data_IF_275773821880
#
_entry.id   IF_275773821880
#
_cell.length_a   1.000
_cell.length_b   1.000
_cell.length_c   1.000
_cell.angle_alpha   90.00
_cell.angle_beta   90.00
_cell.angle_gamma   90.00
#
_symmetry.space_group_name_H-M   'P 1'
#
loop_
_entity.id
_entity.type
_entity.pdbx_description
1 polymer ?
#
# COMPACT_ATOMS: atom_id res chain seq x y z
N UNK A 1 -22.95 -2.46 2.17
CA UNK A 1 -23.64 -1.56 3.20
C UNK A 1 -23.90 -0.32 2.20
N UNK A 2 -24.82 0.19 3.04
CA UNK A 2 -24.68 1.73 2.91
C UNK A 2 -23.80 2.64 3.59
N UNK A 3 -22.87 2.25 4.16
CA UNK A 3 -21.81 3.27 4.71
C UNK A 3 -20.51 3.47 4.01
N UNK A 4 -20.14 2.30 3.37
CA UNK A 4 -18.89 2.13 2.24
C UNK A 4 -19.45 1.68 0.84
N UNK A 5 -18.58 2.58 -0.40
CA UNK A 5 -18.92 2.07 -1.13
C UNK A 5 -17.47 1.13 -1.99
N UNK A 6 -17.93 0.22 -2.66
CA UNK A 6 -17.00 -0.70 -3.41
C UNK A 6 -16.19 -0.16 -4.35
N UNK A 7 -14.95 0.29 -4.25
CA UNK A 7 -14.10 0.16 -5.16
C UNK A 7 -14.34 -0.44 -6.85
N UNK A 8 -14.50 -1.33 -6.86
CA UNK A 8 -15.22 -2.04 -8.40
C UNK A 8 -14.22 -2.85 -8.79
N UNK A 9 -13.07 -3.07 -7.82
CA UNK A 9 -11.90 -4.29 -8.34
C UNK A 9 -11.48 -5.37 -6.67
N UNK A 10 -11.25 -6.35 -6.76
CA UNK A 10 -11.09 -6.70 -5.76
C UNK A 10 -9.81 -7.22 -5.41
N UNK A 11 -9.05 -6.59 -6.04
CA UNK A 11 -7.10 -6.88 -6.10
C UNK A 11 -6.79 -5.91 -4.78
N UNK A 12 -7.16 -4.83 -4.02
CA UNK A 12 -6.71 -4.40 -3.07
C UNK A 12 -6.06 -3.01 -3.53
N UNK A 13 -6.93 -2.88 -4.60
CA UNK A 13 -6.53 -1.09 -5.07
C UNK A 13 -7.27 -0.21 -5.34
N UNK A 14 -6.96 0.92 -4.39
CA UNK A 14 -7.70 2.02 -4.37
C UNK A 14 -7.66 3.44 -5.33
N UNK A 15 -8.50 3.93 -5.39
CA UNK A 15 -8.08 5.02 -6.30
C UNK A 15 -7.15 6.20 -6.16
N UNK A 16 -6.34 6.49 -6.95
CA UNK A 16 -5.13 7.72 -6.23
C UNK A 16 -6.40 9.25 -6.33
N UNK A 17 -7.26 9.42 -6.88
CA UNK A 17 -8.15 10.37 -6.56
C UNK A 17 -9.81 9.78 -6.01
N UNK A 18 -9.64 10.19 -4.76
CA UNK A 18 -10.80 9.29 -3.90
C UNK A 18 -11.44 10.43 -3.23
N UNK A 19 -12.44 10.89 -3.15
CA UNK A 19 -13.64 11.57 -2.25
C UNK A 19 -14.40 10.87 -1.54
N UNK A 20 -14.67 11.22 -0.29
CA UNK A 20 -15.10 10.49 0.70
C UNK A 20 -16.96 11.07 0.59
N UNK A 21 -17.09 12.57 0.23
CA UNK A 21 -18.45 13.58 0.04
C UNK A 21 -18.51 13.07 -1.10
N UNK A 22 -19.71 12.15 -1.95
CA UNK A 22 -19.67 12.18 -2.99
C UNK A 22 -21.41 12.69 -3.95
N UNK A 23 -21.64 12.71 -5.15
CA UNK A 23 -23.15 12.77 -5.23
C UNK A 23 -24.05 11.36 -5.54
N UNK A 24 -23.15 10.17 -5.28
CA UNK A 24 -23.68 8.82 -5.46
C UNK A 24 -24.56 8.74 -4.45
N UNK A 25 -25.92 8.69 -4.16
CA UNK A 25 -26.54 7.64 -3.14
C UNK A 25 -26.09 6.59 -2.63
N UNK A 26 -26.54 6.35 -1.35
CA UNK A 26 -25.55 4.89 -1.14
C UNK A 26 -26.74 4.17 -1.42
N UNK A 27 -26.18 3.06 -0.97
CA UNK A 27 -27.64 1.93 -0.77
C UNK A 27 -26.63 0.02 -1.64
N UNK A 28 -27.31 -0.64 -1.67
CA UNK A 28 -26.64 -1.74 -2.22
C UNK A 28 -27.17 -1.71 -3.83
N UNK A 29 -28.04 -1.60 -4.16
CA UNK A 29 -28.62 -0.76 -5.36
C UNK A 29 -28.49 0.29 -5.45
N UNK A 30 -27.43 1.01 -5.40
CA UNK A 30 -27.18 2.47 -5.68
C UNK A 30 -27.42 3.10 -6.98
N UNK A 31 -27.26 2.16 -7.90
CA UNK A 31 -27.71 2.13 -9.52
C UNK A 31 -29.14 2.52 -10.10
N UNK A 32 -29.90 2.01 -9.01
CA UNK A 32 -31.14 1.94 -9.12
C UNK A 32 -32.24 3.15 -8.72
N UNK A 33 -31.04 4.09 -7.61
CA UNK A 33 -31.87 5.39 -7.21
C UNK A 33 -32.23 6.04 -8.42
N UNK A 34 -33.26 6.86 -8.37
CA UNK A 34 -33.58 8.62 -9.20
C UNK A 34 -32.47 9.46 -9.34
N UNK A 35 -31.72 9.53 -8.54
CA UNK A 35 -30.47 10.32 -8.85
C UNK A 35 -29.01 10.12 -8.62
N UNK A 36 -29.40 8.79 -9.01
CA UNK A 36 -28.07 8.15 -9.72
C UNK A 36 -27.79 7.71 -10.73
N UNK A 37 -29.60 8.00 -11.53
CA UNK A 37 -30.03 7.62 -12.73
C UNK A 37 -29.70 8.88 -13.71
N UNK A 38 -30.31 9.74 -12.59
CA UNK A 38 -30.01 11.31 -13.49
C UNK A 38 -29.06 11.09 -13.99
N UNK A 39 -27.55 11.67 -12.58
CA UNK A 39 -26.46 11.59 -12.74
C UNK A 39 -25.15 11.05 -13.33
N UNK A 40 -26.05 9.59 -14.03
CA UNK A 40 -25.61 8.40 -14.67
C UNK A 40 -24.26 7.85 -13.38
N UNK A 41 -24.32 7.87 -12.57
CA UNK A 41 -23.17 7.67 -11.76
C UNK A 41 -23.61 6.26 -10.75
N UNK A 42 -22.59 5.70 -10.84
CA UNK A 42 -22.52 4.27 -9.78
C UNK A 42 -20.98 3.62 -8.95
N UNK A 43 -21.70 3.06 -8.59
CA UNK A 43 -20.45 2.85 -7.15
C UNK A 43 -19.14 2.52 -7.43
N UNK A 44 -18.63 2.35 -9.14
CA UNK A 44 -17.22 2.09 -9.33
C UNK A 44 -16.87 3.70 -10.56
N UNK A 45 -18.00 4.20 -10.90
CA UNK A 45 -17.39 5.18 -11.21
C UNK A 45 -16.66 6.60 -10.30
N UNK A 46 -15.24 7.01 -11.18
CA UNK A 46 -14.43 7.87 -10.13
C UNK A 46 -14.72 9.34 -10.27
N UNK A 47 -14.32 10.34 -9.41
CA UNK A 47 -14.38 11.30 -9.73
C UNK A 47 -15.54 11.72 -8.90
N UNK A 48 -16.59 10.93 -8.40
CA UNK A 48 -17.64 11.43 -7.80
C UNK A 48 -17.83 12.62 -6.97
N UNK A 49 -16.59 12.78 -6.27
CA UNK A 49 -17.00 14.10 -5.63
C UNK A 49 -15.85 15.42 -6.40
N UNK A 50 -15.38 15.28 -7.25
CA UNK A 50 -15.03 16.64 -8.53
C UNK A 50 -16.01 17.34 -8.46
N UNK A 51 -15.05 18.96 -8.70
CA UNK A 51 -16.11 19.64 -9.15
C UNK A 51 -16.89 20.03 -10.20
N UNK A 52 -16.79 18.82 -11.21
CA UNK A 52 -17.93 18.69 -12.43
C UNK A 52 -18.76 17.97 -11.67
N UNK A 53 -18.98 17.11 -11.48
CA UNK A 53 -19.84 15.70 -10.32
C UNK A 53 -20.37 17.32 -9.59
N UNK A 54 -20.16 18.05 -9.15
CA UNK A 54 -20.95 18.68 -7.39
C UNK A 54 -21.88 19.76 -8.34
N UNK A 55 -21.64 20.42 -9.21
CA UNK A 55 -21.92 21.18 -10.27
C UNK A 55 -23.52 20.78 -10.79
N UNK A 56 -23.82 19.55 -10.63
CA UNK A 56 -24.71 18.63 -11.36
C UNK A 56 -25.85 17.82 -10.52
N UNK A 57 -25.11 17.91 -9.06
CA UNK A 57 -25.63 17.82 -7.68
C UNK A 57 -26.97 18.30 -6.54
N UNK A 58 -27.76 17.66 -6.35
CA UNK A 58 -28.43 18.26 -5.39
C UNK A 58 -27.98 18.03 -4.16
N UNK A 59 -27.73 17.39 -3.73
CA UNK A 59 -27.20 16.23 -2.50
C UNK A 59 -25.58 16.02 -2.55
N UNK A 60 -25.16 15.94 -1.61
CA UNK A 60 -23.90 15.36 -1.00
C UNK A 60 -24.34 14.11 0.00
N UNK A 61 -23.56 12.93 -0.33
CA UNK A 61 -23.51 11.88 1.07
C UNK A 61 -21.97 11.34 1.17
N UNK A 62 -22.26 11.51 2.62
CA UNK A 62 -20.40 10.72 3.04
C UNK A 62 -20.54 9.20 3.22
N UNK A 63 -19.93 9.12 1.73
CA UNK A 63 -19.91 7.37 1.14
C UNK A 63 -18.45 7.14 0.37
N UNK A 64 -17.53 7.00 1.88
CA UNK A 64 -16.09 6.82 1.86
C UNK A 64 -16.05 5.25 1.11
N UNK A 65 -14.73 4.92 0.27
CA UNK A 65 -14.37 3.51 -0.75
C UNK A 65 -14.46 2.82 0.05
N UNK A 66 -14.91 1.34 -0.47
CA UNK A 66 -14.27 0.37 0.59
C UNK A 66 -13.13 -0.81 -1.12
N UNK A 67 -11.82 -0.68 -0.44
CA UNK A 67 -11.16 -1.66 -1.47
C UNK A 67 -11.57 -2.89 -0.57
N UNK A 68 -11.77 -3.97 -1.09
CA UNK A 68 -12.11 -5.59 -0.61
C UNK A 68 -10.65 -6.60 -1.53
N UNK A 69 -10.38 -7.67 -0.84
CA UNK A 69 -9.39 -8.15 -1.34
C UNK A 69 -8.88 -9.56 -0.42
N UNK A 70 -8.84 -10.83 -0.77
CA UNK A 70 -8.52 -11.72 0.15
C UNK A 70 -6.79 -11.83 0.06
N UNK A 71 -7.09 -12.57 1.81
CA UNK A 71 -5.37 -12.82 1.74
C UNK A 71 -4.83 -13.89 1.30
N UNK A 72 -5.71 -14.61 1.10
CA UNK A 72 -5.27 -16.19 0.22
C UNK A 72 -5.84 -15.67 -1.44
N UNK A 73 -5.81 -16.43 -1.90
CA UNK A 73 -5.92 -16.59 -3.83
C UNK A 73 -7.07 -16.42 -4.16
N UNK A 74 -8.08 -17.36 -3.21
CA UNK A 74 -9.86 -17.15 -3.59
C UNK A 74 -9.79 -16.07 -2.15
N UNK A 75 -11.70 -16.39 -2.33
CA UNK A 75 -12.43 -16.01 -1.30
C UNK A 75 -12.82 -16.71 0.33
N UNK A 76 -12.71 -18.25 0.20
CA UNK A 76 -12.49 -19.21 0.75
C UNK A 76 -11.38 -20.16 0.97
N UNK A 77 -11.37 -20.79 2.41
CA UNK A 77 -10.33 -21.48 2.98
C UNK A 77 -9.89 -22.87 2.47
N UNK A 78 -8.70 -23.26 1.30
CA UNK A 78 -8.80 -24.24 0.96
C UNK A 78 -6.65 -24.80 1.56
N UNK A 79 -6.91 -25.80 1.96
CA UNK A 79 -5.72 -26.31 2.88
C UNK A 79 -4.64 -26.22 1.93
N UNK A 80 -4.75 -26.45 0.19
CA UNK A 80 -3.39 -26.78 -0.11
C UNK A 80 -3.10 -25.16 -0.94
N UNK A 81 -3.56 -24.13 -0.49
CA UNK A 81 -3.40 -22.82 -0.24
C UNK A 81 -2.75 -22.23 0.21
N UNK A 82 -2.33 -22.87 1.74
CA UNK A 82 -1.54 -22.42 2.83
C UNK A 82 -0.20 -22.01 2.11
N UNK A 83 0.50 -22.36 1.28
CA UNK A 83 1.98 -21.52 1.34
C UNK A 83 1.93 -20.41 0.19
N UNK A 84 0.29 -20.31 -0.65
CA UNK A 84 -0.40 -19.16 -1.06
C UNK A 84 -0.50 -17.81 -0.42
N UNK A 85 -0.69 -17.68 1.11
CA UNK A 85 -1.06 -16.95 1.52
C UNK A 85 -0.18 -15.56 0.62
N UNK A 86 -0.96 -14.64 0.60
CA UNK A 86 0.19 -13.13 0.39
C UNK A 86 1.13 -12.85 1.10
N UNK A 87 2.05 -12.51 0.26
CA UNK A 87 3.63 -12.16 0.79
C UNK A 87 3.33 -10.59 1.64
N UNK A 88 4.29 -10.42 2.95
CA UNK A 88 4.59 -9.26 3.84
C UNK A 88 4.38 -8.19 2.66
N UNK A 89 5.04 -8.09 1.54
CA UNK A 89 5.03 -7.08 0.66
C UNK A 89 3.72 -6.73 0.00
N UNK A 90 2.97 -8.19 -0.52
CA UNK A 90 2.08 -7.74 -1.03
C UNK A 90 1.10 -7.13 -0.23
N UNK A 91 0.64 -7.50 0.73
CA UNK A 91 -0.05 -6.61 1.77
C UNK A 91 0.09 -5.56 2.29
N UNK A 92 1.31 -5.10 2.20
CA UNK A 92 1.84 -3.54 2.67
C UNK A 92 1.76 -2.66 1.64
N UNK A 93 1.88 -3.40 0.46
CA UNK A 93 1.62 -2.50 -1.41
C UNK A 93 -0.34 -2.41 -1.54
N UNK A 94 -0.89 -3.27 -0.66
CA UNK A 94 -2.27 -3.12 -0.20
C UNK A 94 -2.58 -2.29 0.47
N UNK A 95 -2.22 -2.13 1.30
CA UNK A 95 -2.20 -1.00 2.48
C UNK A 95 -1.76 0.30 1.86
N UNK A 96 -0.87 0.40 1.19
CA UNK A 96 -0.79 1.92 0.74
C UNK A 96 -1.04 2.47 -0.27
N UNK A 97 -1.69 1.34 -1.30
CA UNK A 97 -2.76 1.63 -2.50
C UNK A 97 -3.90 1.43 -2.10
N UNK A 98 -4.65 1.50 -0.41
CA UNK A 98 -6.06 1.64 -0.44
C UNK A 98 -6.22 2.69 1.03
N UNK A 99 -5.81 2.18 2.27
CA UNK A 99 -5.90 2.95 3.14
C UNK A 99 -5.02 4.51 2.82
N UNK A 100 -3.82 3.81 2.32
CA UNK A 100 -2.76 5.05 1.71
C UNK A 100 -3.74 6.17 0.61
N UNK A 101 -4.56 5.61 0.35
CA UNK A 101 -5.19 6.28 -0.60
C UNK A 101 -6.73 7.09 -0.34
N UNK A 102 -6.88 7.22 1.03
CA UNK A 102 -8.21 7.50 1.43
C UNK A 102 -8.86 6.43 1.58
N UNK A 103 -8.94 5.64 0.90
CA UNK A 103 -10.25 4.38 1.20
C UNK A 103 -10.07 2.98 2.75
N UNK A 104 -10.86 3.19 3.02
CA UNK A 104 -11.18 1.32 3.90
C UNK A 104 -10.37 0.09 3.20
N UNK A 105 -9.79 -0.38 3.96
CA UNK A 105 -9.77 -1.47 3.71
C UNK A 105 -10.27 -2.96 3.55
N UNK A 106 -11.36 -3.70 3.52
CA UNK A 106 -11.65 -4.87 3.73
C UNK A 106 -10.95 -6.27 3.62
N UNK A 107 -10.15 -6.49 4.30
CA UNK A 107 -8.83 -7.97 3.81
C UNK A 107 -9.76 -9.16 4.89
N UNK A 108 -10.25 -9.98 3.73
CA UNK A 108 -10.79 -10.91 3.86
C UNK A 108 -9.47 -12.56 4.55
N UNK A 109 -9.88 -12.64 5.44
CA UNK A 109 -9.25 -13.97 6.33
C UNK A 109 -10.18 -14.75 6.50
N UNK A 110 -10.48 -15.79 5.37
CA UNK A 110 -11.41 -17.00 5.61
C UNK A 110 -10.82 -18.04 6.76
N UNK A 111 -12.10 -18.19 7.58
CA UNK A 111 -11.75 -19.67 8.05
C UNK A 111 -11.89 -21.04 8.00
N UNK A 112 -11.13 -21.76 8.56
CA UNK A 112 -10.94 -22.67 8.26
C UNK A 112 -12.50 -23.54 8.15
N UNK A 113 -12.47 -25.18 8.10
CA UNK A 113 -13.58 -25.86 8.52
C UNK A 113 -13.81 -26.21 9.91
N UNK A 114 -12.98 -26.13 10.99
CA UNK A 114 -13.20 -25.77 11.92
C UNK A 114 -13.48 -24.38 12.71
N UNK A 115 -13.66 -23.28 12.08
CA UNK A 115 -13.86 -22.02 12.17
C UNK A 115 -12.80 -21.35 12.42
N UNK A 116 -11.59 -21.84 12.69
CA UNK A 116 -10.28 -21.04 13.07
C UNK A 116 -9.66 -20.39 11.99
N UNK A 117 -9.17 -19.34 12.40
CA UNK A 117 -8.29 -18.60 11.27
C UNK A 117 -6.97 -20.00 10.95
N UNK A 118 -6.03 -20.35 10.27
CA UNK A 118 -5.26 -21.18 9.71
C UNK A 118 -3.69 -20.18 10.47
N UNK A 119 -3.14 -21.04 11.08
CA UNK A 119 -1.89 -20.45 11.66
C UNK A 119 -0.88 -19.86 10.26
N UNK A 120 -0.90 -20.18 8.77
CA UNK A 120 -0.15 -19.25 8.00
C UNK A 120 -1.06 -18.09 7.99
N UNK A 121 -2.37 -17.64 7.95
CA UNK A 121 -2.81 -16.66 7.67
C UNK A 121 -2.40 -15.78 9.15
N UNK A 122 -2.67 -16.17 10.30
CA UNK A 122 -2.45 -15.73 11.79
C UNK A 122 -0.71 -14.86 11.65
N UNK A 123 0.44 -15.85 11.01
CA UNK A 123 1.72 -15.46 11.53
C UNK A 123 1.80 -14.77 10.22
N UNK A 124 1.09 -14.01 8.89
CA UNK A 124 1.04 -13.56 8.21
C UNK A 124 0.45 -12.10 8.46
N UNK A 125 -0.22 -12.04 9.22
CA UNK A 125 -1.31 -10.99 9.84
C UNK A 125 -0.21 -10.43 11.16
N UNK A 126 0.32 -11.45 11.57
CA UNK A 126 1.60 -10.76 12.47
C UNK A 126 3.02 -10.25 11.97
N UNK A 127 3.20 -10.50 11.18
CA UNK A 127 4.34 -10.11 10.24
C UNK A 127 4.30 -8.57 9.66
N UNK A 128 2.48 -8.50 9.78
CA UNK A 128 2.66 -6.96 8.73
C UNK A 128 1.89 -6.11 9.92
N UNK A 129 1.29 -6.90 11.00
CA UNK A 129 0.91 -5.51 12.16
C UNK A 129 2.46 -5.19 12.77
N UNK A 130 3.43 -6.36 12.56
CA UNK A 130 4.99 -5.75 13.43
C UNK A 130 5.70 -4.41 12.54
N UNK A 131 5.90 -5.02 11.12
CA UNK A 131 6.11 -4.23 10.12
C UNK A 131 5.30 -2.58 10.13
N UNK A 132 4.30 -2.64 9.81
CA UNK A 132 3.08 -1.20 10.45
C UNK A 132 3.52 0.25 11.35
N UNK A 133 4.00 -1.28 12.47
CA UNK A 133 4.28 -0.76 13.58
C UNK A 133 5.61 0.29 13.66
N UNK A 134 6.51 -0.70 13.25
CA UNK A 134 7.66 -0.42 12.98
C UNK A 134 8.12 1.02 12.25
N UNK A 135 7.59 1.01 11.18
CA UNK A 135 7.10 2.29 10.41
C UNK A 135 6.76 3.58 10.76
N UNK A 136 5.74 3.21 11.69
CA UNK A 136 4.66 4.62 12.33
C UNK A 136 4.85 5.02 13.45
N UNK A 137 6.22 4.17 14.31
CA UNK A 137 6.93 4.45 15.61
C UNK A 137 7.47 5.53 15.31
N UNK A 138 8.40 5.68 14.15
CA UNK A 138 9.04 7.02 14.50
C UNK A 138 9.12 8.31 13.04
N UNK A 139 8.10 9.01 14.14
CA UNK A 139 7.93 10.53 13.07
C UNK A 139 8.91 10.97 12.90
N UNK A 140 9.67 11.60 11.85
CA UNK A 140 11.03 12.08 11.31
C UNK A 140 10.12 13.58 11.64
N UNK A 141 9.13 14.33 11.22
CA UNK A 141 8.66 15.45 11.71
C UNK A 141 8.73 15.61 12.63
N UNK A 142 9.55 17.02 13.40
CA UNK A 142 9.47 17.44 14.71
C UNK A 142 8.05 17.58 15.34
N UNK A 143 8.03 17.38 16.62
CA UNK A 143 6.67 17.71 16.95
C UNK A 143 6.61 19.33 17.10
N UNK A 144 5.58 20.14 16.71
CA UNK A 144 4.90 21.47 16.56
C UNK A 144 3.98 21.74 15.55
N UNK A 145 2.82 22.24 15.82
CA UNK A 145 2.38 23.22 14.78
C UNK A 145 1.96 22.35 13.25
N UNK A 146 1.35 20.53 13.89
CA UNK A 146 1.11 19.96 12.51
C UNK A 146 0.08 20.65 11.80
N UNK A 147 -0.96 21.11 12.57
CA UNK A 147 -2.55 21.84 11.94
C UNK A 147 -2.26 22.90 11.14
N UNK A 148 -2.65 22.87 10.17
CA UNK A 148 -2.35 24.22 9.07
C UNK A 148 -3.86 24.53 8.25
N UNK A 149 -4.03 25.20 8.46
CA UNK A 149 -5.10 25.75 7.41
C UNK A 149 -4.71 26.65 5.73
N UNK A 150 -4.73 25.52 5.13
CA UNK A 150 -4.08 25.73 3.65
C UNK A 150 -5.38 26.50 2.63
N UNK A 151 -5.30 27.10 2.01
CA UNK A 151 -5.66 27.82 0.59
C UNK A 151 -4.54 27.46 -0.32
N UNK A 152 -5.28 27.73 -1.71
CA UNK A 152 -4.71 27.26 -2.94
C UNK A 152 -3.42 27.96 -2.75
N UNK A 153 -2.60 27.62 -3.78
CA UNK A 153 -1.21 28.22 -3.55
C UNK A 153 -0.51 28.32 -2.32
N UNK A 154 -1.18 27.91 -1.27
CA UNK A 154 -0.13 28.32 0.05
C UNK A 154 0.50 27.04 0.28
N UNK A 155 1.89 26.95 0.79
CA UNK A 155 2.84 25.86 1.63
C UNK A 155 3.13 25.88 3.16
N UNK A 156 3.56 25.04 3.36
CA UNK A 156 3.82 24.48 4.83
C UNK A 156 5.56 24.10 4.90
N UNK A 157 6.18 24.37 5.74
CA UNK A 157 7.73 23.72 5.51
C UNK A 157 7.16 23.22 7.17
N UNK A 158 8.18 22.02 7.45
CA UNK A 158 8.51 21.39 8.41
C UNK A 158 9.79 20.62 8.57
N UNK A 159 10.29 20.88 10.08
CA UNK A 159 11.87 20.31 10.53
C UNK A 159 11.72 19.27 10.52
N UNK A 160 12.19 18.01 9.66
CA UNK A 160 12.69 17.11 9.92
C UNK A 160 14.11 17.14 10.96
N UNK A 161 14.12 15.49 11.99
CA UNK A 161 14.98 15.15 12.62
C UNK A 161 16.32 15.23 12.24
N UNK A 162 17.42 15.66 12.58
CA UNK A 162 18.82 15.81 11.87
C UNK A 162 19.21 14.24 11.04
N UNK A 163 19.39 14.41 10.09
CA UNK A 163 19.99 13.13 9.44
C UNK A 163 18.91 12.40 9.07
N UNK A 164 17.74 12.85 8.84
CA UNK A 164 16.80 12.10 8.32
C UNK A 164 16.56 11.05 7.18
N UNK A 165 16.53 10.09 7.00
CA UNK A 165 15.99 9.20 5.86
C UNK A 165 14.75 9.16 5.60
N UNK A 166 14.13 9.36 5.22
CA UNK A 166 12.90 9.22 4.79
C UNK A 166 12.76 8.71 3.17
N UNK A 167 11.10 7.88 3.15
CA UNK A 167 10.36 7.09 2.08
C UNK A 167 9.38 6.99 1.80
N UNK A 168 8.99 8.06 2.86
CA UNK A 168 7.21 7.74 2.97
C UNK A 168 6.75 8.91 3.94
N UNK A 169 5.69 9.66 2.97
CA UNK A 169 5.31 10.72 3.58
C UNK A 169 3.81 10.76 4.01
N UNK A 170 3.38 10.98 4.81
CA UNK A 170 1.72 10.83 5.47
C UNK A 170 0.79 11.78 5.47
N UNK A 171 -0.08 12.35 4.96
CA UNK A 171 -0.76 13.58 5.39
C UNK A 171 -2.15 13.48 5.60
N UNK A 172 -2.95 14.17 6.29
CA UNK A 172 -4.45 13.75 6.75
C UNK A 172 -5.05 15.72 6.77
N UNK A 173 -6.39 15.65 5.97
CA UNK A 173 -6.85 16.20 6.26
C UNK A 173 -7.94 15.84 7.73
N UNK A 174 -8.66 17.22 9.14
CA UNK A 174 -9.53 16.89 9.36
C UNK A 174 -10.82 16.93 8.59
N UNK A 175 -11.67 15.72 8.17
CA UNK A 175 -12.40 15.26 7.24
C UNK A 175 -13.78 16.01 8.01
N UNK A 176 -13.70 16.36 9.52
CA UNK A 176 -15.08 16.76 10.10
C UNK A 176 -15.22 18.07 9.42
N UNK A 177 -14.23 18.55 9.55
CA UNK A 177 -14.09 20.03 8.29
C UNK A 177 -14.46 19.80 6.60
N UNK A 178 -14.62 19.10 6.39
CA UNK A 178 -14.71 18.48 4.85
C UNK A 178 -13.05 18.04 4.46
N UNK A 179 -13.53 17.21 3.61
CA UNK A 179 -12.31 16.77 2.53
C UNK A 179 -12.37 17.87 1.79
N UNK A 180 -11.19 18.97 1.23
CA UNK A 180 -11.37 20.54 0.34
C UNK A 180 -9.93 20.22 -0.44
N UNK A 181 -8.75 19.42 -0.52
CA UNK A 181 -7.69 19.19 -1.24
C UNK A 181 -7.91 18.59 -2.59
N UNK A 182 -7.77 19.27 -3.55
CA UNK A 182 -8.02 18.43 -5.14
C UNK A 182 -6.62 18.39 -5.91
N UNK A 183 -5.62 19.06 -5.47
CA UNK A 183 -3.91 18.51 -5.60
C UNK A 183 -3.12 19.25 -4.84
N UNK A 184 -1.89 18.45 -4.65
CA UNK A 184 -0.94 19.16 -4.11
C UNK A 184 0.28 18.34 -3.82
N UNK A 185 1.81 19.33 -3.70
CA UNK A 185 2.53 18.35 -3.92
C UNK A 185 3.81 18.54 -2.75
N UNK A 186 4.51 17.59 -2.83
CA UNK A 186 5.34 17.25 -1.58
C UNK A 186 7.03 17.31 -2.04
N UNK A 187 7.88 18.38 -0.99
CA UNK A 187 9.13 18.40 -1.94
C UNK A 187 9.90 18.15 -0.35
N UNK A 188 11.17 17.43 -0.42
CA UNK A 188 12.37 17.33 0.69
C UNK A 188 13.99 17.95 0.27
N UNK A 189 13.93 18.97 1.24
CA UNK A 189 15.08 19.54 1.38
C UNK A 189 16.54 18.85 1.84
N UNK A 190 16.99 18.08 0.29
CA UNK A 190 18.34 17.52 0.36
C UNK A 190 19.59 18.63 0.39
N UNK A 191 20.82 18.33 0.82
CA UNK A 191 21.99 18.75 0.20
C UNK A 191 22.18 19.16 -1.24
N UNK A 192 21.24 19.02 -1.88
CA UNK A 192 21.20 19.79 -3.70
C UNK A 192 19.91 20.64 -3.90
N UNK A 193 19.34 21.20 -2.76
CA UNK A 193 18.22 21.92 -2.18
C UNK A 193 16.82 20.92 -2.33
N UNK A 194 15.40 21.66 -2.64
CA UNK A 194 14.32 21.27 -2.59
C UNK A 194 14.13 20.27 -4.26
N UNK A 195 14.02 19.02 -3.27
CA UNK A 195 13.23 17.72 -4.81
C UNK A 195 11.74 17.31 -4.57
N UNK A 196 11.08 17.28 -5.70
CA UNK A 196 10.10 16.58 -5.20
C UNK A 196 9.89 15.46 -5.17
N UNK A 197 9.52 14.98 -3.92
CA UNK A 197 8.99 13.55 -3.53
C UNK A 197 8.10 13.01 -4.07
N UNK A 198 6.79 13.77 -4.20
CA UNK A 198 5.55 13.12 -4.74
C UNK A 198 4.52 14.16 -4.92
N UNK A 199 3.49 14.15 -5.76
CA UNK A 199 2.31 14.92 -5.29
C UNK A 199 1.29 13.78 -5.54
N UNK A 200 0.05 14.62 -5.79
CA UNK A 200 -1.28 13.88 -5.71
C UNK A 200 -2.59 14.97 -5.60
N UNK A 201 -3.56 14.21 -6.27
CA UNK A 201 -4.63 15.23 -6.48
C UNK A 201 -5.97 15.30 -4.86
N UNK A 202 -6.11 14.05 -3.85
CA UNK A 202 -6.78 14.21 -2.78
C UNK A 202 -5.98 13.83 -1.60
N UNK A 203 -6.41 14.37 -0.66
CA UNK A 203 -5.42 13.93 0.41
C UNK A 203 -6.26 12.91 1.54
N UNK A 204 -7.58 13.65 2.06
CA UNK A 204 -8.72 13.22 2.69
C UNK A 204 -8.57 12.31 4.29
N UNK A 205 -9.13 11.90 4.68
CA UNK A 205 -8.34 10.97 6.26
C UNK A 205 -7.64 10.51 6.23
N UNK A 206 -6.53 10.32 5.10
CA UNK A 206 -5.25 9.63 4.92
C UNK A 206 -4.70 9.47 3.44
N UNK A 207 -3.61 10.68 3.31
CA UNK A 207 -2.99 10.25 2.09
C UNK A 207 -1.68 9.80 2.42
N UNK A 208 -1.39 8.49 1.87
CA UNK A 208 0.23 8.10 2.02
C UNK A 208 1.01 8.19 0.30
N UNK A 209 1.99 8.55 0.51
CA UNK A 209 3.31 8.80 -0.79
C UNK A 209 4.48 8.05 -0.48
N UNK A 210 4.72 6.68 -1.02
CA UNK A 210 6.42 6.48 -1.49
C UNK A 210 6.69 6.65 -2.41
N UNK A 211 8.52 6.83 -1.95
CA UNK A 211 9.42 7.55 -3.06
C UNK A 211 10.67 6.73 -2.29
N UNK A 212 11.76 6.73 -3.12
CA UNK A 212 12.79 6.68 -3.30
C UNK A 212 13.95 7.17 -1.84
N UNK A 213 14.32 6.46 -1.04
CA UNK A 213 15.24 7.32 -0.05
C UNK A 213 15.72 8.20 0.15
N UNK A 214 15.33 8.97 0.53
CA UNK A 214 15.96 10.26 0.89
C UNK A 214 16.88 10.84 2.15
N UNK A 215 18.15 11.39 2.06
CA UNK A 215 18.35 12.22 3.67
C UNK A 215 17.68 13.64 3.08
N UNK A 216 16.87 14.20 4.38
CA UNK A 216 16.49 15.40 4.12
C UNK A 216 16.58 15.84 6.00
N UNK A 217 16.54 17.42 5.06
CA UNK A 217 16.15 18.33 6.77
C UNK A 217 15.16 19.13 6.94
N UNK A 218 14.30 18.63 5.81
CA UNK A 218 13.03 19.61 5.52
C UNK A 218 11.97 19.12 4.87
N UNK A 219 10.79 18.72 5.16
CA UNK A 219 9.31 18.87 4.37
C UNK A 219 8.60 19.95 4.11
N UNK A 220 8.33 20.29 2.68
CA UNK A 220 7.81 21.57 2.19
C UNK A 220 6.19 20.79 1.50
N UNK A 221 5.37 21.16 2.27
CA UNK A 221 3.98 20.73 1.54
C UNK A 221 3.44 22.00 0.86
N UNK A 222 3.27 21.59 -0.43
CA UNK A 222 2.46 22.78 -0.83
C UNK A 222 0.54 22.51 -1.69
N UNK A 223 -0.23 23.29 -0.89
CA UNK A 223 -1.35 22.63 -1.85
C UNK A 223 -1.53 23.41 -3.23
N UNK A 224 -1.95 23.37 -4.03
CA UNK A 224 -1.80 23.22 -5.49
C UNK A 224 -3.50 24.00 -5.53
N UNK A 225 -4.17 23.11 -5.49
CA UNK A 225 -5.24 23.53 -5.29
C UNK A 225 -6.55 23.04 -4.43
N UNK A 226 -7.69 23.71 -3.78
CA UNK A 226 -8.56 23.28 -2.75
C UNK A 226 -9.62 24.10 -2.78
N UNK A 227 -10.94 23.37 -2.62
CA UNK A 227 -12.02 24.04 -2.09
C UNK A 227 -12.07 24.35 -1.24
N UNK A 228 -12.23 26.07 -0.96
CA UNK A 228 -12.72 26.55 0.18
C UNK A 228 -10.91 26.41 1.20
N UNK A 229 -10.84 26.80 2.92
CA UNK A 229 -9.90 26.58 3.46
C UNK A 229 -9.67 25.05 3.43
N UNK A 230 -9.09 24.12 3.21
CA UNK A 230 -8.14 23.34 3.43
C UNK A 230 -7.81 23.03 5.12
N UNK A 231 -7.78 21.97 6.05
CA UNK A 231 -7.82 21.91 7.52
C UNK A 231 -6.81 20.75 7.43
N UNK A 232 -5.29 20.98 7.25
CA UNK A 232 -4.06 19.63 7.51
C UNK A 232 -3.95 19.51 8.48
N UNK A 233 -4.32 18.26 9.76
CA UNK A 233 -4.50 18.14 10.98
C UNK A 233 -3.05 17.19 10.91
N UNK A 234 -2.65 16.46 9.95
CA UNK A 234 -0.93 15.84 10.08
C UNK A 234 -0.15 15.70 8.77
N UNK A 235 0.71 15.95 9.25
CA UNK A 235 2.13 15.72 8.15
C UNK A 235 3.45 15.31 9.05
N UNK A 236 3.15 14.13 8.26
CA UNK A 236 4.25 12.74 8.79
C UNK A 236 5.04 12.48 7.87
N UNK A 237 6.20 12.15 8.47
CA UNK A 237 7.71 11.57 7.25
C UNK A 237 8.00 9.98 8.29
N UNK A 238 8.61 9.16 7.25
CA UNK A 238 8.78 8.05 8.42
C UNK A 238 9.67 7.26 7.13
N UNK A 239 10.37 6.30 7.28
CA UNK A 239 11.24 5.49 6.77
C UNK A 239 10.59 4.01 6.87
N UNK A 240 10.25 3.57 5.70
CA UNK A 240 9.68 2.31 5.58
C UNK A 240 10.82 1.28 5.06
N UNK A 241 11.26 0.46 5.55
CA UNK A 241 12.38 -0.67 5.17
C UNK A 241 11.60 -1.60 4.32
N UNK A 242 12.50 -1.47 3.18
CA UNK A 242 12.08 -2.27 1.98
C UNK A 242 12.17 -3.25 1.93
N UNK A 243 10.57 -3.71 1.25
CA UNK A 243 10.51 -5.19 1.60
C UNK A 243 11.60 -5.84 0.06
N UNK A 244 11.94 -7.19 0.04
CA UNK A 244 11.67 -8.01 -1.05
C UNK A 244 11.01 -8.75 -1.07
N UNK A 245 10.45 -8.65 -2.58
CA UNK A 245 9.43 -9.76 -2.59
C UNK A 245 9.71 -11.27 -2.63
N UNK A 246 9.25 -12.09 -1.55
CA UNK A 246 9.59 -13.18 -1.82
C UNK A 246 8.92 -13.83 -2.94
N UNK A 247 9.67 -14.17 -3.26
CA UNK A 247 8.55 -15.06 -5.19
C UNK A 247 8.63 -16.56 -4.26
N UNK A 248 7.14 -16.76 -3.74
CA UNK A 248 6.68 -18.11 -3.63
C UNK A 248 6.48 -18.85 -4.38
N UNK A 249 7.34 -19.14 -5.30
CA UNK A 249 6.78 -20.37 -6.27
C UNK A 249 6.98 -20.29 -7.88
N UNK A 250 7.36 -20.81 -8.60
CA UNK A 250 7.03 -20.71 -9.97
C UNK A 250 7.87 -19.75 -11.22
N UNK A 251 7.67 -18.32 -10.65
CA UNK A 251 8.38 -17.63 -11.42
C UNK A 251 10.08 -17.09 -10.72
N UNK A 252 10.75 -18.37 -10.48
CA UNK A 252 12.30 -18.04 -10.25
C UNK A 252 12.46 -17.50 -11.90
N UNK A 253 13.36 -16.56 -11.75
CA UNK A 253 14.26 -16.03 -12.50
C UNK A 253 15.72 -16.89 -12.22
N UNK A 254 15.54 -18.04 -12.21
CA UNK A 254 16.46 -19.17 -12.35
C UNK A 254 17.47 -18.95 -13.59
N UNK A 255 18.92 -18.61 -13.03
CA UNK A 255 19.80 -18.56 -14.13
C UNK A 255 19.47 -19.59 -14.74
N UNK A 256 19.53 -19.33 -16.20
CA UNK A 256 19.44 -21.06 -16.79
C UNK A 256 20.38 -21.71 -16.82
N UNK A 257 19.59 -22.85 -16.50
CA UNK A 257 21.03 -23.72 -16.26
C UNK A 257 21.56 -24.74 -17.58
N UNK A 258 21.15 -23.66 -18.70
CA UNK A 258 21.94 -24.64 -19.99
C UNK A 258 23.57 -23.99 -19.51
N UNK A 259 24.68 -24.57 -19.25
CA UNK A 259 25.59 -24.95 -19.15
C UNK A 259 26.15 -25.11 -17.89
N UNK A 260 25.42 -25.02 -16.90
CA UNK A 260 25.84 -25.41 -15.53
C UNK A 260 26.89 -27.16 -15.54
N UNK A 261 27.64 -27.14 -14.39
CA UNK A 261 27.86 -28.39 -14.78
C UNK A 261 28.32 -29.08 -13.42
N UNK A 262 27.82 -30.36 -13.00
CA UNK A 262 28.61 -30.26 -11.65
C UNK A 262 29.86 -31.02 -11.98
N UNK A 263 30.42 -30.41 -10.90
CA UNK A 263 32.13 -30.39 -11.07
C UNK A 263 32.46 -31.48 -9.97
N UNK A 264 31.60 -31.79 -8.91
CA UNK A 264 32.01 -32.43 -7.58
C UNK A 264 30.82 -32.86 -7.01
N UNK A 265 31.01 -34.68 -6.50
CA UNK A 265 29.33 -34.66 -5.62
C UNK A 265 29.86 -34.63 -4.36
N UNK A 266 31.26 -34.76 -3.78
CA UNK A 266 31.24 -34.50 -2.54
C UNK A 266 32.07 -33.78 -1.77
N UNK A 267 31.94 -32.44 -1.84
CA UNK A 267 30.83 -31.56 -1.91
C UNK A 267 30.27 -31.44 -2.92
N UNK A 268 28.75 -31.39 -3.13
CA UNK A 268 28.43 -31.03 -3.90
C UNK A 268 28.38 -29.79 -4.98
N UNK A 269 28.95 -29.69 -6.47
CA UNK A 269 29.91 -28.39 -6.43
C UNK A 269 29.11 -27.86 -7.34
N UNK A 270 28.95 -27.35 -8.07
CA UNK A 270 28.30 -26.96 -9.56
C UNK A 270 28.71 -25.33 -9.85
N UNK A 271 29.56 -26.06 -11.14
CA UNK A 271 30.13 -24.49 -12.01
C UNK A 271 28.84 -23.84 -12.09
N UNK A 272 28.10 -22.46 -12.83
CA UNK A 272 27.70 -21.99 -13.17
C UNK A 272 27.74 -21.37 -14.71
N UNK A 273 28.98 -21.70 -14.81
CA UNK A 273 29.45 -21.29 -16.34
C UNK A 273 30.30 -19.35 -16.36
N UNK A 274 29.55 -18.95 -15.39
CA UNK A 274 30.30 -17.57 -15.34
C UNK A 274 30.11 -16.97 -14.11
N UNK A 275 30.51 -15.69 -13.93
CA UNK A 275 30.75 -15.16 -12.26
C UNK A 275 29.44 -14.17 -12.55
N UNK A 276 28.31 -14.41 -11.30
CA UNK A 276 26.88 -14.21 -11.38
C UNK A 276 27.06 -13.58 -9.73
N UNK A 277 25.94 -12.16 -9.60
CA UNK A 277 25.52 -12.21 -8.06
C UNK A 277 24.48 -13.33 -8.00
N UNK A 278 24.53 -13.78 -7.01
CA UNK A 278 23.27 -14.59 -6.51
C UNK A 278 22.41 -13.81 -5.29
N UNK A 279 21.15 -13.78 -5.18
CA UNK A 279 20.39 -12.88 -4.31
C UNK A 279 20.01 -14.28 -3.48
N UNK A 280 20.03 -15.34 -3.99
CA UNK A 280 19.26 -16.56 -3.04
C UNK A 280 19.73 -17.69 -3.99
N UNK A 281 19.56 -18.49 -3.06
CA UNK A 281 19.44 -20.33 -3.41
C UNK A 281 18.40 -20.84 -2.92
N UNK A 282 18.28 -21.54 -3.92
CA UNK A 282 17.06 -22.74 -3.43
C UNK A 282 17.50 -24.32 -3.52
N UNK A 283 17.46 -24.67 -2.87
CA UNK A 283 17.06 -26.44 -3.32
C UNK A 283 16.10 -27.42 -2.82
N UNK A 284 15.51 -27.60 -4.01
CA UNK A 284 14.16 -28.66 -4.22
C UNK A 284 14.84 -29.73 -4.29
N UNK A 285 14.71 -30.86 -2.81
CA UNK A 285 14.12 -32.29 -3.44
C UNK A 285 13.12 -32.81 -4.26
N UNK A 286 13.63 -33.72 -5.62
CA UNK A 286 12.78 -34.69 -6.14
C UNK A 286 11.85 -35.17 -4.66
N UNK A 287 10.09 -35.52 -5.49
CA UNK A 287 9.51 -35.87 -4.65
C UNK A 287 10.09 -37.30 -4.37
N UNK A 288 10.73 -37.96 -5.22
CA UNK A 288 11.33 -39.73 -4.83
C UNK A 288 11.89 -39.23 -3.78
N UNK A 289 13.02 -38.20 -3.40
CA UNK A 289 14.30 -38.25 -2.70
C UNK A 289 13.97 -37.72 -1.01
N UNK A 290 12.49 -37.38 -1.19
CA UNK A 290 11.15 -37.01 0.37
C UNK A 290 11.27 -38.21 1.29
N UNK A 291 12.61 -38.75 1.56
CA UNK A 291 12.99 -39.91 2.77
C UNK A 291 13.62 -39.04 4.06
N UNK A 292 13.77 -39.78 5.30
CA UNK A 292 14.48 -39.40 6.15
C UNK A 292 15.89 -38.97 6.09
N UNK A 293 16.42 -39.54 5.31
CA UNK A 293 17.91 -39.38 5.03
C UNK A 293 18.25 -38.46 4.48
N UNK A 294 17.54 -37.02 4.31
CA UNK A 294 17.83 -36.00 3.63
C UNK A 294 18.41 -34.78 4.56
N UNK A 295 19.65 -34.10 3.67
CA UNK A 295 20.87 -33.51 4.38
C UNK A 295 20.38 -32.52 4.60
N UNK A 296 19.54 -32.17 6.05
CA UNK A 296 19.60 -30.87 6.91
C UNK A 296 20.59 -29.55 7.16
N UNK A 297 21.71 -30.20 6.90
CA UNK A 297 22.58 -29.16 7.02
C UNK A 297 23.75 -28.78 5.53
N UNK A 298 23.75 -27.79 5.56
CA UNK A 298 24.49 -27.58 4.38
C UNK A 298 25.37 -25.91 4.41
N UNK A 299 26.13 -25.97 3.77
CA UNK A 299 26.74 -24.72 4.22
C UNK A 299 27.84 -24.65 2.35
N UNK A 300 27.44 -22.86 2.23
CA UNK A 300 27.65 -22.31 0.71
C UNK A 300 29.18 -22.02 0.40
N UNK A 301 29.48 -22.08 -0.19
CA UNK A 301 30.96 -21.25 -0.51
C UNK A 301 30.95 -20.95 -2.08
N UNK A 302 31.53 -19.65 -1.62
CA UNK A 302 30.70 -18.63 -2.86
C UNK A 302 32.18 -18.06 -3.36
#
# INVERSE_FOLDING_TARGET
GDDVRWVGNERGLGRETEWNATVLTPGIYARSTENNKRLGVFSKAEDLGSRKMLEKATELFWYPSEVDVSIRPGWFYHAEEDAKVKSLKHLSDIYFQSVGYNSVLLLNIPPDRKGLINEADVNRLEEFAAYREQIFADNRVKKGGNYWNAISGSEAVYSLEPGSEINLVMLQEDITKGQRVESFVVEALTDNGWKEVGKGTTIGYKRMLRFPVVKASQLRVKIVECRLTAHINQVAAYYAAPLQEVVQGEDWNNLPRAGWKQVADSPLTIDLGKSVTLASFTYAPSKAEAKPTMAFRYKFFV
#
